data_IF_698034336875
#
_entry.id   IF_698034336875
#
_cell.length_a   1.000
_cell.length_b   1.000
_cell.length_c   1.000
_cell.angle_alpha   90.00
_cell.angle_beta   90.00
_cell.angle_gamma   90.00
#
_symmetry.space_group_name_H-M   'P 1'
#
loop_
_entity.id
_entity.type
_entity.pdbx_description
1 polymer ?
#
# COMPACT_ATOMS: atom_id res chain seq x y z
N UNK A 1 21.31 11.57 3.98
CA UNK A 1 20.58 10.64 4.77
C UNK A 1 19.02 11.17 4.60
N UNK A 2 18.43 12.33 4.58
CA UNK A 2 17.66 12.97 4.55
C UNK A 2 17.06 12.52 3.19
N UNK A 3 17.01 12.91 1.65
CA UNK A 3 17.10 12.80 0.76
C UNK A 3 16.62 11.25 0.57
N UNK A 4 17.56 9.94 0.75
CA UNK A 4 16.88 8.87 0.89
C UNK A 4 15.95 8.57 1.19
N UNK A 5 15.82 9.01 2.93
CA UNK A 5 14.61 8.78 3.43
C UNK A 5 13.47 9.22 3.02
N UNK A 6 13.33 10.39 2.91
CA UNK A 6 12.39 11.42 1.67
C UNK A 6 11.81 10.72 0.63
N UNK A 7 12.74 10.31 -0.22
CA UNK A 7 12.64 9.55 -1.72
C UNK A 7 12.20 8.09 -0.92
N UNK A 8 12.48 7.20 -0.37
CA UNK A 8 11.72 5.91 0.32
C UNK A 8 10.26 6.42 0.82
N UNK A 9 10.14 7.48 1.59
CA UNK A 9 8.83 7.67 2.06
C UNK A 9 7.80 8.19 1.03
N UNK A 10 8.09 8.92 -0.47
CA UNK A 10 7.58 8.65 -1.42
C UNK A 10 7.29 7.45 -1.97
N UNK A 11 8.20 6.80 -1.78
CA UNK A 11 7.95 5.40 -2.88
C UNK A 11 6.78 4.14 -1.69
N UNK A 12 7.53 4.36 -0.63
CA UNK A 12 6.49 3.48 0.58
C UNK A 12 4.78 3.98 0.03
N UNK A 13 4.42 5.46 0.32
CA UNK A 13 3.39 6.21 -0.10
C UNK A 13 2.59 5.61 -0.59
N UNK A 14 3.00 5.58 -2.27
CA UNK A 14 2.28 5.82 -3.64
C UNK A 14 2.23 3.69 -3.26
N UNK A 15 2.69 3.00 -3.10
CA UNK A 15 2.64 1.86 -2.61
C UNK A 15 1.78 1.37 -1.59
N UNK A 16 1.46 2.05 -0.69
CA UNK A 16 0.53 2.03 0.34
C UNK A 16 -1.18 2.29 -0.72
N UNK A 17 -1.04 3.58 -0.87
CA UNK A 17 -1.87 3.65 -1.47
C UNK A 17 -2.16 2.80 -3.05
N UNK A 18 -1.35 2.39 -3.53
CA UNK A 18 -1.81 1.35 -4.53
C UNK A 18 -2.65 0.00 -4.01
N UNK A 19 -1.60 -0.59 -2.55
CA UNK A 19 -2.52 -1.87 -2.43
C UNK A 19 -4.00 -1.31 -1.66
N UNK A 20 -4.08 -0.50 -1.16
CA UNK A 20 -5.48 0.37 -0.51
C UNK A 20 -6.58 0.31 -1.73
N UNK A 21 -6.13 0.84 -3.12
CA UNK A 21 -7.03 0.74 -4.14
C UNK A 21 -7.36 -0.71 -4.37
N UNK A 22 -6.23 -1.69 -4.56
CA UNK A 22 -6.37 -2.70 -4.65
C UNK A 22 -7.66 -3.57 -3.70
N UNK A 23 -7.74 -3.39 -2.64
CA UNK A 23 -8.62 -3.53 -1.65
C UNK A 23 -9.89 -3.40 -2.01
N UNK A 24 -10.20 -1.38 -2.64
CA UNK A 24 -11.63 -1.32 -3.00
C UNK A 24 -11.78 -2.39 -4.24
N UNK A 25 -12.21 -2.98 -4.94
CA UNK A 25 -12.04 -4.30 -5.54
C UNK A 25 -13.67 -3.82 -6.58
N UNK A 26 -14.64 -3.33 -6.30
CA UNK A 26 -15.90 -3.44 -6.64
C UNK A 26 -16.49 -1.87 -7.75
N UNK A 27 -16.12 -0.86 -6.80
CA UNK A 27 -16.96 0.84 -7.94
C UNK A 27 -16.11 1.82 -7.84
N UNK A 28 -15.14 1.64 -6.90
CA UNK A 28 -14.08 2.58 -6.63
C UNK A 28 -12.10 2.68 -6.99
N UNK A 29 -11.70 1.66 -7.29
CA UNK A 29 -10.51 1.16 -7.36
C UNK A 29 -10.02 0.31 -8.97
N UNK A 30 -9.33 -0.65 -9.61
CA UNK A 30 -9.05 -1.26 -9.95
C UNK A 30 -10.26 -1.87 -10.74
N UNK A 31 -10.93 -2.16 -10.32
CA UNK A 31 -12.61 -2.99 -11.01
C UNK A 31 -13.30 -1.82 -11.63
N UNK A 32 -13.18 -0.79 -11.20
CA UNK A 32 -14.11 0.39 -12.26
C UNK A 32 -13.17 1.05 -13.05
N UNK A 33 -11.67 0.44 -13.15
CA UNK A 33 -10.40 0.73 -14.60
C UNK A 33 -10.60 -0.45 -15.33
N UNK A 34 -11.99 -1.58 -15.46
CA UNK A 34 -11.99 -2.66 -16.30
C UNK A 34 -10.83 -3.34 -16.18
N UNK A 35 -10.12 -3.26 -14.52
CA UNK A 35 -9.42 -4.94 -14.26
C UNK A 35 -10.84 -5.58 -13.67
N UNK A 36 -11.43 -6.55 -14.39
CA UNK A 36 -11.94 -7.52 -13.67
C UNK A 36 -11.41 -8.77 -13.38
N UNK A 37 -10.66 -9.26 -12.38
CA UNK A 37 -10.14 -10.31 -12.16
C UNK A 37 -11.17 -11.69 -12.68
N UNK A 38 -10.61 -12.53 -13.70
CA UNK A 38 -11.18 -13.49 -14.31
C UNK A 38 -11.15 -15.27 -13.01
N UNK A 39 -10.51 -14.99 -11.96
CA UNK A 39 -10.72 -15.84 -10.96
C UNK A 39 -11.34 -15.76 -9.48
N UNK A 40 -12.86 -16.43 -9.62
CA UNK A 40 -13.41 -16.04 -8.43
C UNK A 40 -12.83 -17.32 -7.49
N UNK A 41 -12.17 -18.31 -7.81
CA UNK A 41 -12.15 -19.36 -7.21
C UNK A 41 -10.79 -19.67 -5.30
N UNK A 42 -9.99 -18.27 -6.29
CA UNK A 42 -8.80 -18.21 -5.12
C UNK A 42 -8.97 -16.71 -4.47
N UNK A 43 -9.52 -16.09 -4.57
CA UNK A 43 -9.59 -14.52 -3.89
C UNK A 43 -9.72 -14.75 -2.43
N UNK A 44 -10.11 -15.52 -1.43
CA UNK A 44 -9.76 -15.50 -0.19
C UNK A 44 -8.38 -15.26 0.06
N UNK A 45 -7.73 -16.12 -0.33
CA UNK A 45 -6.37 -16.54 0.21
C UNK A 45 -5.58 -14.56 -0.25
N UNK A 46 -5.95 -14.74 -1.44
CA UNK A 46 -5.12 -13.32 -2.30
C UNK A 46 -5.56 -12.28 -1.31
N UNK A 47 -6.93 -12.09 -0.91
CA UNK A 47 -7.29 -10.99 0.25
C UNK A 47 -6.77 -10.95 1.27
N UNK A 48 -6.34 -11.98 2.22
CA UNK A 48 -5.86 -12.45 3.20
C UNK A 48 -4.24 -11.76 3.21
N UNK A 49 -3.45 -12.14 1.84
CA UNK A 49 -2.46 -11.81 1.60
C UNK A 49 -1.96 -10.63 1.62
N UNK A 50 -3.34 -9.99 0.90
CA UNK A 50 -2.97 -7.85 0.52
C UNK A 50 -3.56 -7.39 1.46
N UNK A 51 -4.05 -8.06 2.77
CA UNK A 51 -4.18 -7.72 3.81
C UNK A 51 -2.99 -7.35 4.88
N UNK A 52 -2.13 -8.52 4.82
CA UNK A 52 -0.95 -8.59 5.24
C UNK A 52 0.03 -7.81 5.19
N UNK A 53 0.07 -7.82 3.49
CA UNK A 53 1.33 -6.64 2.69
C UNK A 53 0.71 -5.18 3.15
N UNK A 54 -0.62 -5.24 3.30
CA UNK A 54 -0.71 -3.85 3.52
C UNK A 54 -0.81 -3.34 4.98
N UNK A 55 -0.58 -4.36 6.17
CA UNK A 55 -0.42 -3.95 7.10
C UNK A 55 1.31 -3.71 7.54
N UNK A 56 2.18 -4.75 7.10
CA UNK A 56 3.32 -4.29 6.53
C UNK A 56 3.71 -3.02 6.22
N UNK A 57 3.59 -2.49 4.76
CA UNK A 57 3.63 -0.95 4.78
C UNK A 57 3.36 -0.04 5.01
N UNK A 58 2.06 -0.50 6.22
CA UNK A 58 1.56 0.81 6.60
C UNK A 58 2.87 1.10 7.52
N UNK A 59 2.76 -0.15 8.50
CA UNK A 59 3.92 0.20 9.33
C UNK A 59 5.26 0.43 9.29
N UNK A 60 6.00 0.05 8.41
CA UNK A 60 6.92 0.87 8.00
C UNK A 60 6.94 2.12 7.23
N UNK A 61 5.84 2.62 6.47
CA UNK A 61 5.35 4.08 6.40
C UNK A 61 5.30 4.86 7.91
N UNK A 62 4.55 4.37 8.71
CA UNK A 62 4.34 5.17 9.99
C UNK A 62 6.08 5.05 10.65
N UNK A 63 6.68 3.95 10.33
CA UNK A 63 8.12 3.96 11.26
C UNK A 63 9.28 4.93 10.50
N UNK A 64 9.11 5.17 9.24
CA UNK A 64 9.66 6.07 8.30
C UNK A 64 9.11 7.34 8.50
N UNK A 65 7.70 7.90 8.62
CA UNK A 65 7.33 9.32 8.94
C UNK A 65 7.73 9.61 10.31
N UNK A 66 8.26 9.28 11.52
CA UNK A 66 8.98 9.35 12.68
C UNK A 66 10.35 9.39 12.77
N UNK A 67 10.95 8.76 11.42
CA UNK A 67 12.13 8.92 11.47
C UNK A 67 12.49 10.21 10.74
N UNK A 68 11.69 10.47 10.16
CA UNK A 68 12.16 11.79 9.44
C UNK A 68 11.76 12.93 10.62
N UNK A 69 10.49 12.76 10.82
CA UNK A 69 9.94 13.81 11.75
C UNK A 69 11.16 14.12 12.94
N UNK A 70 12.00 12.95 13.10
CA UNK A 70 13.04 13.09 14.40
C UNK A 70 14.39 13.97 13.55
N UNK A 71 14.40 13.63 11.98
CA UNK A 71 15.51 14.16 11.87
C UNK A 71 15.28 15.61 11.10
N UNK A 72 14.08 16.05 11.30
CA UNK A 72 13.54 17.54 10.68
C UNK A 72 13.58 18.05 11.80
N UNK A 73 13.42 17.99 12.95
CA UNK A 73 12.91 18.14 14.36
C UNK A 73 14.24 18.53 14.78
#
# INVERSE_FOLDING_TARGET
MLATLSVIHVLISAALVGLILMHSGRDAGMGGMGFTPTSQGGTHIVEKNLTRLTLIVAVLFVANTVALYRLLA
#
